data_IF_938779629587
#
_entry.id   IF_938779629587
#
_cell.length_a   1.000
_cell.length_b   1.000
_cell.length_c   1.000
_cell.angle_alpha   90.00
_cell.angle_beta   90.00
_cell.angle_gamma   90.00
#
_symmetry.space_group_name_H-M   'P 1'
#
loop_
_entity.id
_entity.type
_entity.pdbx_description
1 polymer ?
#
# COMPACT_ATOMS: atom_id res chain seq x y z
N UNK A 1 -12.73 53.13 17.94
CA UNK A 1 -12.05 53.42 17.22
C UNK A 1 -10.65 53.57 18.16
N UNK A 2 -9.78 52.33 18.42
CA UNK A 2 -8.29 52.45 18.80
C UNK A 2 -7.61 53.15 18.36
N UNK A 3 -6.92 54.03 18.56
CA UNK A 3 -5.84 54.45 17.79
C UNK A 3 -4.79 53.23 18.16
N UNK A 4 -4.29 52.33 17.04
CA UNK A 4 -3.05 51.55 17.06
C UNK A 4 -1.97 52.38 17.68
N UNK A 5 -1.57 52.09 18.96
CA UNK A 5 -0.22 52.69 19.29
C UNK A 5 1.05 51.74 18.75
N UNK A 6 1.75 52.32 18.39
CA UNK A 6 2.87 51.38 17.74
C UNK A 6 3.47 50.78 19.13
N UNK A 7 3.94 51.73 19.66
CA UNK A 7 4.86 51.23 20.99
C UNK A 7 4.50 50.02 21.60
N UNK A 8 2.69 50.11 22.05
CA UNK A 8 2.31 48.87 23.05
C UNK A 8 2.64 47.73 21.24
N UNK A 9 2.68 47.99 20.70
CA UNK A 9 2.34 46.94 19.47
C UNK A 9 3.64 46.02 19.83
N UNK A 10 5.05 46.81 19.69
CA UNK A 10 6.32 46.62 19.38
C UNK A 10 6.30 45.72 20.98
N UNK A 11 5.97 46.36 21.95
CA UNK A 11 6.11 46.22 22.77
C UNK A 11 5.56 44.31 23.42
N UNK A 12 4.60 44.36 22.84
CA UNK A 12 3.56 42.57 22.81
C UNK A 12 4.37 42.05 21.87
N UNK A 13 5.05 42.56 20.40
CA UNK A 13 5.83 41.45 19.94
C UNK A 13 7.13 41.02 20.28
N UNK A 14 7.71 41.78 21.10
CA UNK A 14 8.60 41.62 21.89
C UNK A 14 8.70 40.90 23.02
N UNK A 15 7.67 40.65 23.68
CA UNK A 15 7.10 40.19 24.74
C UNK A 15 6.66 38.48 23.81
N UNK A 16 6.04 38.27 23.24
CA UNK A 16 5.47 37.19 22.20
C UNK A 16 6.88 36.54 21.99
N UNK A 17 7.98 37.28 20.99
CA UNK A 17 8.99 36.42 20.77
C UNK A 17 9.81 35.85 21.96
N UNK A 18 9.95 36.41 23.35
CA UNK A 18 10.60 35.94 24.19
C UNK A 18 9.68 35.10 24.75
N UNK A 19 8.61 34.92 24.88
CA UNK A 19 7.44 33.45 25.38
C UNK A 19 7.86 32.10 24.67
N UNK A 20 8.04 32.56 23.26
CA UNK A 20 7.86 31.48 22.28
C UNK A 20 8.52 30.49 22.57
N UNK A 21 9.75 30.00 23.30
CA UNK A 21 10.56 29.06 23.64
C UNK A 21 9.66 28.70 24.99
N UNK A 22 8.90 28.96 25.65
CA UNK A 22 7.88 28.04 26.59
C UNK A 22 6.79 27.39 26.39
N UNK A 23 6.77 27.19 24.66
CA UNK A 23 5.78 26.62 24.12
C UNK A 23 6.33 24.45 23.69
N UNK A 24 5.98 24.00 24.62
CA UNK A 24 6.72 22.84 24.44
C UNK A 24 6.33 22.10 23.13
N UNK A 25 5.48 22.45 22.25
CA UNK A 25 5.12 21.53 20.75
C UNK A 25 6.39 22.64 19.94
N UNK A 26 7.23 22.09 19.26
CA UNK A 26 7.84 22.44 18.06
C UNK A 26 7.15 22.87 16.79
N UNK A 27 5.81 22.40 16.50
CA UNK A 27 5.41 22.81 15.37
C UNK A 27 4.56 24.15 15.21
N UNK A 28 3.92 24.11 16.92
CA UNK A 28 3.13 25.20 17.30
C UNK A 28 4.26 26.26 17.52
N UNK A 29 5.52 26.42 18.00
CA UNK A 29 6.28 27.57 17.73
C UNK A 29 6.65 27.78 16.78
N UNK A 30 6.90 27.16 15.67
CA UNK A 30 7.18 27.41 14.67
C UNK A 30 5.83 28.68 13.56
N UNK A 31 4.91 27.94 13.93
CA UNK A 31 3.30 28.55 13.85
C UNK A 31 3.50 29.89 14.30
N UNK A 32 3.71 29.85 15.69
CA UNK A 32 3.57 31.35 16.69
C UNK A 32 4.61 32.39 16.00
N UNK A 33 6.04 32.20 15.76
CA UNK A 33 7.22 32.72 15.03
C UNK A 33 6.86 33.43 13.77
N UNK A 34 5.79 32.38 12.70
CA UNK A 34 4.97 33.24 11.67
C UNK A 34 4.62 33.88 11.69
N UNK A 35 3.31 33.51 13.05
CA UNK A 35 2.45 34.92 13.09
C UNK A 35 3.49 36.66 13.72
N UNK A 36 3.78 36.15 14.27
CA UNK A 36 4.91 37.57 14.88
C UNK A 36 5.42 37.83 13.98
N UNK A 37 5.88 37.06 12.16
CA UNK A 37 6.56 38.01 11.35
C UNK A 37 5.73 38.55 10.08
N UNK A 38 4.18 37.63 9.92
CA UNK A 38 3.35 38.30 9.60
C UNK A 38 3.09 39.86 10.23
N UNK A 39 2.92 39.54 11.52
CA UNK A 39 2.84 41.16 12.03
C UNK A 39 3.50 42.26 12.02
N UNK A 40 4.99 41.87 12.27
CA UNK A 40 6.07 42.49 11.92
C UNK A 40 6.43 43.45 10.34
N UNK A 41 5.95 42.36 9.18
CA UNK A 41 5.99 42.69 8.43
C UNK A 41 4.83 44.02 7.85
N UNK A 42 3.27 43.50 8.67
CA UNK A 42 2.57 44.73 8.35
C UNK A 42 2.76 46.13 9.04
N UNK A 43 4.06 45.98 9.65
CA UNK A 43 4.35 47.00 10.31
C UNK A 43 5.93 47.68 9.58
N UNK A 44 5.74 47.07 8.58
CA UNK A 44 7.01 47.64 7.20
C UNK A 44 9.01 47.17 8.12
N UNK A 45 8.97 46.54 9.17
CA UNK A 45 10.08 45.19 10.02
C UNK A 45 10.71 44.46 9.06
N UNK A 46 10.81 44.69 7.75
CA UNK A 46 11.15 43.40 6.97
C UNK A 46 12.84 42.62 7.67
N UNK A 47 14.00 43.34 8.14
CA UNK A 47 15.14 43.30 8.68
C UNK A 47 14.48 42.04 9.27
N UNK A 48 13.79 42.48 10.67
CA UNK A 48 13.34 41.38 11.60
C UNK A 48 12.79 40.33 11.51
N UNK A 49 11.75 40.49 10.09
CA UNK A 49 10.86 39.32 9.61
C UNK A 49 11.91 38.00 9.08
N UNK A 50 12.84 39.39 8.22
CA UNK A 50 13.91 37.86 7.74
C UNK A 50 14.54 37.02 8.84
N UNK A 51 15.38 37.82 9.96
CA UNK A 51 16.22 36.99 11.02
C UNK A 51 14.76 35.76 11.43
N UNK A 52 13.72 36.54 11.79
CA UNK A 52 12.85 35.71 12.58
C UNK A 52 12.97 34.73 11.59
N UNK A 53 12.02 34.73 10.37
CA UNK A 53 12.01 33.41 9.29
C UNK A 53 13.13 32.44 8.99
N UNK A 54 14.42 33.09 9.46
CA UNK A 54 15.52 32.12 9.36
C UNK A 54 15.31 31.51 10.49
N UNK A 55 15.15 31.92 11.85
CA UNK A 55 15.13 31.09 13.09
C UNK A 55 13.66 30.34 12.50
N UNK A 56 12.69 30.71 12.57
CA UNK A 56 11.83 29.53 11.61
C UNK A 56 11.95 28.25 11.28
N UNK A 57 12.88 28.64 10.04
CA UNK A 57 13.78 27.23 9.24
C UNK A 57 14.50 26.50 10.18
N UNK A 58 15.26 27.22 10.78
CA UNK A 58 16.15 26.58 12.00
C UNK A 58 15.90 25.51 12.86
N UNK A 59 14.23 26.22 13.16
CA UNK A 59 13.90 25.42 14.42
C UNK A 59 12.74 24.67 13.66
N UNK A 60 12.24 24.40 12.54
CA UNK A 60 11.53 23.79 11.49
C UNK A 60 12.59 22.31 11.06
N UNK A 61 14.02 22.24 11.04
CA UNK A 61 14.89 21.27 10.95
C UNK A 61 14.73 20.30 11.78
N UNK A 62 14.28 20.84 13.05
CA UNK A 62 14.33 19.18 14.31
C UNK A 62 12.58 19.22 14.47
N UNK A 63 11.87 19.72 13.47
CA UNK A 63 10.22 18.86 13.59
C UNK A 63 10.36 17.94 12.71
N UNK A 64 9.64 16.43 13.12
CA UNK A 64 9.11 15.81 12.17
C UNK A 64 8.53 15.93 10.97
N UNK A 65 9.12 15.16 9.92
CA UNK A 65 7.96 15.20 8.73
C UNK A 65 6.64 15.41 8.74
N UNK A 66 6.17 16.36 7.85
CA UNK A 66 4.45 15.66 7.80
C UNK A 66 3.96 16.85 7.17
N UNK A 67 2.48 16.71 6.90
CA UNK A 67 1.37 17.64 6.67
C UNK A 67 1.97 19.13 6.77
N UNK A 68 1.35 18.97 8.30
CA UNK A 68 1.99 20.04 8.69
C UNK A 68 3.12 20.88 8.91
N UNK A 69 4.17 20.71 9.09
CA UNK A 69 5.91 21.13 8.75
C UNK A 69 5.62 21.58 7.02
N UNK A 70 5.09 21.12 6.02
CA UNK A 70 5.15 21.16 5.01
C UNK A 70 4.77 22.45 4.33
N UNK A 71 3.45 22.86 4.94
CA UNK A 71 2.14 23.80 5.01
C UNK A 71 2.70 25.31 5.72
N UNK A 72 3.90 24.81 6.77
CA UNK A 72 4.45 26.05 7.39
C UNK A 72 5.63 26.58 6.62
N UNK A 73 6.24 25.04 6.17
CA UNK A 73 7.61 25.61 5.36
C UNK A 73 6.80 26.18 3.92
N UNK A 74 6.22 26.08 3.20
CA UNK A 74 5.58 27.08 2.22
C UNK A 74 5.34 28.07 2.55
N UNK A 75 4.63 28.39 3.98
CA UNK A 75 4.04 30.09 4.45
C UNK A 75 5.69 30.62 4.56
N UNK A 76 6.66 30.09 4.97
CA UNK A 76 7.82 30.35 5.50
C UNK A 76 8.09 31.17 3.62
N UNK A 77 8.46 30.17 2.71
CA UNK A 77 9.18 30.50 1.77
C UNK A 77 8.06 31.25 0.90
N UNK A 78 6.88 31.60 0.95
CA UNK A 78 6.39 32.42 0.25
C UNK A 78 6.27 34.18 1.13
N UNK A 79 6.33 33.69 2.21
CA UNK A 79 6.73 35.11 3.16
C UNK A 79 8.23 35.69 2.96
N UNK A 80 9.24 34.96 2.38
CA UNK A 80 10.51 35.04 2.19
C UNK A 80 10.41 35.75 0.77
N UNK A 81 9.70 34.85 -0.11
CA UNK A 81 10.13 35.81 -1.58
C UNK A 81 8.85 37.16 -1.63
N UNK A 82 8.15 37.26 -0.85
CA UNK A 82 7.34 38.31 -1.39
C UNK A 82 8.26 39.44 -0.14
N UNK A 83 9.38 39.38 0.38
CA UNK A 83 9.90 40.14 0.99
C UNK A 83 11.54 40.47 0.15
N UNK A 84 12.06 39.88 -0.14
CA UNK A 84 13.16 39.34 -1.20
C UNK A 84 13.33 37.86 -1.81
N UNK A 85 13.00 38.10 -3.13
CA UNK A 85 13.43 36.55 -3.71
C UNK A 85 14.92 35.91 -3.26
N UNK A 86 15.54 36.92 -3.39
CA UNK A 86 17.31 36.47 -3.16
C UNK A 86 16.82 35.93 -1.58
N UNK A 87 16.65 36.43 -0.98
CA UNK A 87 16.50 36.10 0.95
C UNK A 87 15.94 34.78 0.36
N UNK A 88 15.07 34.41 0.07
CA UNK A 88 14.47 33.02 -0.37
C UNK A 88 14.84 32.07 -0.66
N UNK A 89 15.38 31.87 -1.55
CA UNK A 89 16.81 31.32 -2.33
C UNK A 89 17.84 31.18 -1.53
N UNK A 90 18.24 31.66 -0.28
CA UNK A 90 19.12 31.30 1.04
C UNK A 90 18.06 29.97 2.16
N UNK A 91 17.02 30.51 1.86
CA UNK A 91 16.24 29.28 2.81
C UNK A 91 15.98 28.02 2.24
N UNK A 92 16.01 27.74 0.90
CA UNK A 92 15.76 26.83 0.03
C UNK A 92 16.25 25.39 0.47
N UNK A 93 17.60 25.57 0.49
CA UNK A 93 18.79 24.28 0.56
C UNK A 93 18.25 23.91 2.20
N UNK A 94 17.87 24.68 3.24
CA UNK A 94 17.46 24.28 4.74
C UNK A 94 15.96 23.91 4.46
N UNK A 95 15.16 23.48 3.37
CA UNK A 95 14.05 22.79 3.16
C UNK A 95 14.16 20.91 2.98
N UNK A 96 15.70 20.98 2.33
CA UNK A 96 15.39 20.14 1.86
C UNK A 96 15.92 18.78 3.08
N UNK A 97 15.10 17.54 2.41
CA UNK A 97 15.16 16.58 3.55
C UNK A 97 16.78 15.43 3.57
N UNK A 98 17.55 15.49 4.00
CA UNK A 98 19.08 14.99 4.34
C UNK A 98 18.19 13.18 4.18
N UNK A 99 17.10 12.72 4.28
CA UNK A 99 17.08 11.49 4.16
C UNK A 99 16.44 11.34 2.81
N UNK A 100 15.41 12.41 1.93
CA UNK A 100 15.17 12.10 0.93
C UNK A 100 16.04 12.46 -0.22
N UNK A 101 17.21 13.28 -0.06
CA UNK A 101 18.43 13.69 -0.51
C UNK A 101 19.24 12.49 -0.87
N UNK A 102 19.59 11.87 0.58
CA UNK A 102 20.60 10.57 0.47
C UNK A 102 20.10 9.35 -0.67
N UNK A 103 18.41 9.05 -0.33
CA UNK A 103 17.44 8.05 -1.11
C UNK A 103 17.43 8.78 -2.19
N UNK A 104 17.50 9.56 -2.78
CA UNK A 104 17.44 10.36 -4.25
C UNK A 104 18.55 10.10 -4.61
N UNK A 105 20.19 10.13 -4.20
CA UNK A 105 21.54 10.44 -4.66
C UNK A 105 21.62 8.48 -4.68
N UNK A 106 21.19 7.67 -3.68
CA UNK A 106 21.52 6.55 -3.89
C UNK A 106 20.41 5.41 -4.49
N UNK A 107 19.52 5.91 -5.65
CA UNK A 107 18.33 5.64 -6.45
C UNK A 107 19.10 6.06 -7.76
N UNK A 108 20.07 7.33 -7.97
CA UNK A 108 20.18 7.41 -9.05
C UNK A 108 21.54 6.47 -9.20
N UNK A 109 22.29 6.70 -8.39
CA UNK A 109 23.48 5.55 -8.20
C UNK A 109 23.12 4.20 -8.68
N UNK A 110 21.91 3.67 -8.16
CA UNK A 110 21.49 2.46 -8.26
C UNK A 110 21.11 2.26 -9.72
N UNK A 111 20.18 3.21 -10.41
CA UNK A 111 20.07 3.49 -11.89
C UNK A 111 21.50 3.22 -12.72
N UNK A 112 22.81 3.81 -12.48
CA UNK A 112 23.95 3.76 -13.26
C UNK A 112 24.17 2.50 -13.51
N UNK A 113 24.06 2.12 -11.89
CA UNK A 113 25.57 0.56 -12.08
C UNK A 113 24.15 -0.24 -12.75
N UNK A 114 23.03 0.06 -12.71
CA UNK A 114 22.13 -0.87 -13.00
C UNK A 114 22.54 -0.96 -15.17
N UNK A 115 22.56 0.22 -15.45
CA UNK A 115 22.73 0.85 -16.90
C UNK A 115 24.34 0.21 -16.93
N UNK A 116 25.28 0.74 -16.36
CA UNK A 116 26.90 -0.05 -16.65
C UNK A 116 27.05 -0.86 -14.87
N UNK A 117 27.10 -1.54 -15.21
CA UNK A 117 28.13 -2.63 -14.14
C UNK A 117 29.41 -2.20 -13.46
N UNK A 118 29.91 -1.92 -14.73
CA UNK A 118 31.15 -1.80 -14.29
C UNK A 118 31.72 -0.46 -13.44
N UNK A 119 30.72 -0.10 -13.09
CA UNK A 119 30.76 1.29 -12.41
C UNK A 119 30.91 1.20 -11.02
N UNK A 120 30.86 0.12 -10.74
CA UNK A 120 30.77 -0.77 -9.06
C UNK A 120 32.46 -0.76 -8.81
N UNK A 121 33.27 -0.62 -9.36
CA UNK A 121 35.02 -0.65 -9.48
C UNK A 121 35.75 0.65 -9.14
N UNK A 122 34.57 1.78 -9.69
CA UNK A 122 34.85 2.73 -8.90
C UNK A 122 34.26 3.44 -7.51
N UNK A 123 34.19 2.67 -7.05
CA UNK A 123 33.38 2.90 -5.88
C UNK A 123 33.67 2.91 -4.24
N UNK A 124 35.34 2.80 -4.14
CA UNK A 124 35.90 2.24 -2.68
C UNK A 124 36.32 2.77 -1.89
N UNK A 125 35.76 4.25 -2.17
CA UNK A 125 35.50 5.23 -0.92
C UNK A 125 34.35 5.04 -0.09
N UNK A 126 33.37 4.63 -0.67
CA UNK A 126 31.76 4.67 0.11
C UNK A 126 31.78 3.96 1.11
N UNK A 127 31.30 4.17 2.16
CA UNK A 127 30.28 3.31 3.00
C UNK A 127 30.13 2.10 2.55
N UNK A 128 30.54 0.73 3.25
CA UNK A 128 29.99 -0.29 2.70
C UNK A 128 28.29 -0.84 3.00
N UNK A 129 27.58 -0.27 3.60
CA UNK A 129 26.30 -0.31 4.03
C UNK A 129 25.56 0.35 2.46
N UNK A 130 26.11 1.65 2.31
CA UNK A 130 25.61 2.34 1.22
C UNK A 130 25.47 1.57 0.28
N UNK A 131 26.68 0.96 -0.26
CA UNK A 131 27.14 0.06 -1.31
C UNK A 131 25.79 -0.85 -1.97
N UNK A 132 26.42 -1.60 -0.59
CA UNK A 132 25.44 -2.84 -0.76
C UNK A 132 24.17 -2.53 -1.00
N UNK A 133 23.14 -1.30 0.02
CA UNK A 133 21.90 -0.76 -0.38
C UNK A 133 21.53 -0.76 -2.27
N UNK A 134 23.03 -0.07 -2.71
CA UNK A 134 23.14 0.64 -4.00
C UNK A 134 23.13 -0.29 -4.96
N UNK A 135 23.80 -1.74 -4.51
CA UNK A 135 23.96 -2.89 -5.88
C UNK A 135 22.53 -3.89 -5.25
N UNK A 136 22.03 -3.98 -4.57
CA UNK A 136 20.34 -4.62 -4.22
C UNK A 136 19.62 -3.64 -4.83
N UNK A 137 19.26 -2.81 -4.91
CA UNK A 137 18.58 -1.49 -5.50
C UNK A 137 18.79 -1.87 -7.24
N UNK A 138 19.99 -1.82 -7.50
CA UNK A 138 20.37 -2.13 -9.04
C UNK A 138 19.81 -3.42 -9.50
N UNK A 139 20.25 -4.45 -8.41
CA UNK A 139 19.71 -6.02 -9.22
C UNK A 139 17.75 -6.13 -8.94
N UNK A 140 17.09 -5.23 -8.38
CA UNK A 140 15.77 -5.36 -8.22
C UNK A 140 15.50 -4.41 -9.33
N UNK A 141 15.85 -3.36 -10.01
CA UNK A 141 15.56 -2.54 -11.65
C UNK A 141 16.35 -3.40 -12.55
N UNK A 142 17.39 -4.36 -12.61
CA UNK A 142 17.58 -5.56 -13.56
C UNK A 142 16.47 -6.54 -13.45
N UNK A 143 16.38 -6.84 -12.34
CA UNK A 143 15.67 -8.27 -12.13
C UNK A 143 13.97 -7.63 -13.27
N UNK A 144 12.89 -6.83 -12.64
CA UNK A 144 12.13 -5.96 -13.12
C UNK A 144 12.16 -5.90 -14.60
N UNK A 145 13.42 -5.46 -15.01
CA UNK A 145 13.75 -5.02 -16.60
C UNK A 145 13.63 -6.33 -17.06
N UNK A 146 14.49 -7.85 -16.66
CA UNK A 146 14.34 -9.01 -17.10
C UNK A 146 13.27 -9.83 -17.52
N UNK A 147 12.47 -9.73 -16.28
CA UNK A 147 10.70 -10.60 -16.43
C UNK A 147 9.82 -9.56 -17.25
N UNK A 148 10.56 -7.96 -17.26
CA UNK A 148 9.27 -7.56 -18.53
C UNK A 148 10.09 -7.71 -20.09
N UNK A 149 10.54 -8.12 -20.14
CA UNK A 149 11.43 -8.33 -21.33
C UNK A 149 11.80 -7.19 -22.13
N UNK A 150 12.40 -6.19 -21.16
CA UNK A 150 12.78 -5.12 -21.84
C UNK A 150 13.80 -4.84 -21.11
N UNK A 151 14.76 -6.14 -20.38
CA UNK A 151 16.51 -5.80 -20.04
C UNK A 151 17.08 -6.64 -20.82
N UNK A 152 18.33 -6.22 -20.83
CA UNK A 152 19.42 -7.46 -21.89
C UNK A 152 20.18 -8.91 -20.32
N UNK A 153 20.46 -9.58 -20.54
CA UNK A 153 21.00 -10.21 -20.03
C UNK A 153 22.49 -9.77 -19.70
N UNK A 154 22.63 -9.82 -18.37
CA UNK A 154 24.53 -9.29 -18.30
C UNK A 154 25.53 -10.37 -18.29
N UNK A 155 26.91 -10.50 -18.15
CA UNK A 155 27.67 -11.02 -18.40
C UNK A 155 27.70 -11.70 -16.97
N UNK A 156 28.31 -13.27 -16.94
CA UNK A 156 28.33 -14.18 -15.42
C UNK A 156 29.26 -13.31 -14.33
N UNK A 157 30.16 -12.70 -15.30
CA UNK A 157 30.95 -11.86 -14.49
C UNK A 157 30.31 -10.62 -13.31
N UNK A 158 29.64 -9.82 -13.90
CA UNK A 158 29.19 -8.44 -13.83
C UNK A 158 28.30 -8.96 -11.89
N UNK A 159 27.73 -10.12 -12.49
CA UNK A 159 26.66 -10.53 -11.70
C UNK A 159 27.70 -11.14 -10.42
N UNK A 160 28.33 -11.79 -10.58
CA UNK A 160 29.29 -12.52 -9.41
C UNK A 160 30.23 -11.11 -8.56
N UNK A 161 30.36 -10.41 -9.16
CA UNK A 161 30.78 -9.01 -8.63
C UNK A 161 30.04 -8.47 -7.47
N UNK A 162 28.23 -8.74 -8.12
CA UNK A 162 27.47 -8.15 -7.48
C UNK A 162 27.29 -8.70 -6.22
N UNK A 163 27.26 -9.88 -6.55
CA UNK A 163 27.31 -11.39 -5.06
C UNK A 163 28.26 -11.08 -4.39
N UNK A 164 29.69 -11.06 -4.69
CA UNK A 164 30.69 -10.59 -3.45
C UNK A 164 30.61 -9.27 -2.94
N UNK A 165 30.06 -8.43 -4.01
CA UNK A 165 29.80 -6.99 -2.89
C UNK A 165 28.71 -6.82 -2.11
N UNK A 166 28.17 -8.07 -1.99
CA UNK A 166 27.14 -8.22 -0.73
C UNK A 166 27.19 -9.16 0.62
N UNK A 167 28.11 -9.98 -0.06
CA UNK A 167 28.41 -10.97 1.12
C UNK A 167 28.08 -10.91 2.83
N UNK A 168 28.50 -9.86 3.40
CA UNK A 168 28.36 -9.57 4.60
C UNK A 168 27.24 -8.17 4.91
N UNK A 169 26.20 -8.58 3.42
CA UNK A 169 25.18 -7.88 3.82
C UNK A 169 23.80 -8.53 4.59
N UNK A 170 23.08 -7.77 5.25
CA UNK A 170 21.54 -8.57 5.41
C UNK A 170 20.87 -9.12 4.58
N UNK A 171 20.46 -10.62 4.80
CA UNK A 171 19.64 -11.32 4.35
C UNK A 171 18.45 -10.89 3.49
N UNK A 172 17.70 -9.72 3.57
CA UNK A 172 17.00 -8.71 2.36
C UNK A 172 17.56 -8.37 1.25
N UNK A 173 18.95 -7.94 1.64
CA UNK A 173 20.04 -6.86 0.40
C UNK A 173 20.46 -8.48 -0.63
N UNK A 174 20.70 -9.35 -0.05
CA UNK A 174 21.46 -10.57 -0.46
C UNK A 174 20.58 -11.01 -1.50
N UNK A 175 19.31 -11.34 -0.64
CA UNK A 175 18.18 -11.62 -1.50
C UNK A 175 17.91 -11.63 -2.94
N UNK A 176 17.92 -9.97 -2.89
CA UNK A 176 17.73 -9.57 -4.28
C UNK A 176 18.46 -9.86 -5.44
N UNK A 177 19.56 -9.60 -4.64
CA UNK A 177 20.87 -9.86 -5.60
C UNK A 177 20.91 -11.65 -6.42
N UNK A 178 20.73 -12.07 -5.20
CA UNK A 178 20.77 -13.66 -5.81
C UNK A 178 19.26 -13.89 -6.77
N UNK A 179 18.54 -13.50 -6.30
CA UNK A 179 17.33 -13.60 -7.31
C UNK A 179 17.19 -13.30 -8.67
N UNK A 180 18.00 -11.98 -8.50
CA UNK A 180 18.55 -11.18 -10.19
C UNK A 180 19.58 -12.07 -10.83
N UNK A 181 20.28 -12.71 -9.83
CA UNK A 181 21.40 -13.46 -10.76
C UNK A 181 21.02 -14.79 -11.30
N UNK A 182 20.10 -15.23 -10.36
CA UNK A 182 19.19 -16.48 -10.82
C UNK A 182 18.65 -16.42 -12.12
N UNK A 183 17.70 -15.21 -12.60
CA UNK A 183 17.03 -14.98 -13.17
C UNK A 183 17.81 -14.40 -14.75
N UNK A 184 19.19 -13.82 -14.26
CA UNK A 184 19.89 -13.46 -15.33
C UNK A 184 20.49 -14.58 -15.61
N UNK A 185 20.66 -15.32 -15.30
CA UNK A 185 21.48 -16.75 -15.83
C UNK A 185 20.21 -17.71 -16.22
N UNK A 186 19.05 -17.92 -15.79
CA UNK A 186 18.20 -18.47 -16.72
C UNK A 186 17.97 -18.11 -17.90
N UNK A 187 17.77 -16.84 -17.97
CA UNK A 187 17.56 -16.17 -19.44
C UNK A 187 19.14 -16.29 -20.53
N UNK A 188 19.95 -16.09 -19.82
CA UNK A 188 21.48 -16.20 -20.79
C UNK A 188 22.02 -17.66 -20.78
N UNK A 189 21.23 -18.80 -19.83
CA UNK A 189 22.15 -19.85 -20.19
C UNK A 189 21.20 -20.84 -21.21
N UNK A 190 21.91 -21.87 -22.00
CA UNK A 190 20.78 -23.01 -22.62
C UNK A 190 21.59 -24.37 -21.69
N UNK A 191 21.81 -24.30 -20.38
CA UNK A 191 21.99 -25.71 -20.29
C UNK A 191 21.03 -25.63 -18.50
N UNK A 192 19.82 -25.91 -18.25
CA UNK A 192 19.29 -25.72 -17.31
C UNK A 192 19.77 -26.63 -16.45
N UNK A 193 20.89 -27.79 -16.08
CA UNK A 193 21.87 -27.75 -15.22
C UNK A 193 22.40 -27.01 -14.26
N UNK A 194 23.09 -26.21 -15.12
CA UNK A 194 24.07 -24.67 -14.45
C UNK A 194 23.21 -24.11 -13.16
N UNK A 195 21.56 -23.77 -13.88
CA UNK A 195 20.48 -23.38 -13.44
C UNK A 195 20.40 -23.73 -11.86
N UNK A 196 20.32 -25.17 -11.97
CA UNK A 196 19.99 -25.86 -11.00
C UNK A 196 21.19 -26.45 -9.96
N UNK A 197 22.12 -25.93 -10.53
CA UNK A 197 23.31 -26.37 -9.76
C UNK A 197 23.62 -24.66 -8.76
N UNK A 198 23.11 -23.63 -9.27
CA UNK A 198 23.20 -23.06 -8.52
C UNK A 198 22.09 -22.60 -7.70
N UNK A 199 20.70 -22.56 -8.01
CA UNK A 199 19.56 -23.12 -6.58
C UNK A 199 19.88 -24.22 -6.15
N UNK A 200 20.38 -25.52 -6.17
CA UNK A 200 21.09 -25.87 -4.85
C UNK A 200 22.17 -25.35 -4.10
N UNK A 201 22.87 -25.10 -4.53
CA UNK A 201 24.12 -24.47 -4.22
C UNK A 201 24.04 -23.41 -3.09
N UNK A 202 22.61 -22.38 -3.57
CA UNK A 202 22.10 -21.58 -2.44
C UNK A 202 20.83 -21.78 -1.43
N UNK A 203 20.51 -23.26 -1.64
CA UNK A 203 19.13 -23.83 -0.87
C UNK A 203 20.62 -24.07 0.42
N UNK A 204 21.41 -24.73 -0.22
CA UNK A 204 22.26 -25.48 0.76
C UNK A 204 22.95 -24.99 1.42
N UNK A 205 23.48 -23.59 0.94
CA UNK A 205 24.17 -22.26 1.59
C UNK A 205 23.09 -21.95 2.86
N UNK A 206 21.96 -21.76 2.65
CA UNK A 206 20.85 -21.28 3.55
C UNK A 206 20.13 -22.23 4.27
N UNK A 207 20.35 -23.74 4.34
CA UNK A 207 20.50 -24.75 5.23
C UNK A 207 21.75 -24.46 6.20
N UNK A 208 22.52 -24.78 5.63
CA UNK A 208 24.21 -24.21 6.41
C UNK A 208 23.78 -23.45 7.68
N UNK A 209 23.17 -21.79 6.69
CA UNK A 209 23.42 -20.69 7.54
C UNK A 209 22.19 -21.29 8.87
N UNK A 210 21.17 -21.59 8.64
CA UNK A 210 20.08 -22.11 8.98
C UNK A 210 20.49 -23.21 10.50
N UNK A 211 21.56 -23.95 9.77
CA UNK A 211 22.22 -25.17 11.04
C UNK A 211 23.01 -24.71 12.20
N UNK A 212 24.12 -23.37 11.27
CA UNK A 212 24.97 -22.74 12.22
C UNK A 212 24.25 -21.79 13.02
N UNK A 213 23.29 -20.67 12.45
CA UNK A 213 22.32 -20.04 13.61
C UNK A 213 22.00 -20.98 14.66
N UNK A 214 21.15 -22.25 14.66
CA UNK A 214 20.78 -22.85 15.57
C UNK A 214 21.48 -23.46 16.51
N UNK A 215 22.93 -23.86 16.04
CA UNK A 215 23.80 -24.24 16.81
C UNK A 215 24.78 -23.23 18.04
N UNK A 216 24.59 -22.24 17.29
CA UNK A 216 25.19 -20.70 17.52
C UNK A 216 24.24 -20.03 19.01
N UNK A 217 22.90 -20.24 18.87
CA UNK A 217 21.94 -20.00 19.50
C UNK A 217 22.06 -20.71 20.97
N UNK A 218 22.44 -22.08 21.30
CA UNK A 218 22.55 -23.20 21.68
C UNK A 218 21.15 -23.92 21.89
N UNK A 219 20.94 -24.67 22.63
CA UNK A 219 19.71 -25.29 22.37
C UNK A 219 18.59 -24.93 23.64
N UNK A 220 18.88 -23.54 24.22
CA UNK A 220 18.23 -22.51 25.14
C UNK A 220 17.41 -21.73 23.75
N UNK A 221 17.59 -22.02 22.18
CA UNK A 221 16.77 -21.94 21.32
C UNK A 221 15.82 -22.81 21.26
N UNK A 222 15.37 -23.79 22.46
CA UNK A 222 14.33 -25.00 22.51
C UNK A 222 12.82 -24.04 22.44
N UNK A 223 12.56 -24.30 21.05
CA UNK A 223 11.49 -23.66 19.94
C UNK A 223 11.15 -22.53 20.08
N UNK A 224 11.39 -21.63 19.56
CA UNK A 224 11.07 -21.07 18.48
C UNK A 224 10.32 -22.22 17.48
N UNK A 225 9.56 -23.14 17.15
CA UNK A 225 9.48 -23.65 16.35
C UNK A 225 10.23 -22.85 14.76
N UNK A 226 10.87 -23.84 13.78
CA UNK A 226 10.73 -23.42 12.31
C UNK A 226 9.35 -22.98 12.06
N UNK A 227 8.99 -21.79 11.95
CA UNK A 227 7.95 -21.73 11.65
C UNK A 227 8.23 -22.18 10.01
N UNK A 228 7.88 -23.28 10.04
CA UNK A 228 6.98 -23.57 8.75
C UNK A 228 6.18 -22.77 8.62
N UNK A 229 6.35 -21.58 7.78
CA UNK A 229 5.94 -20.58 7.19
C UNK A 229 5.76 -20.71 6.05
N UNK A 230 4.78 -21.74 5.59
CA UNK A 230 3.62 -22.82 4.98
C UNK A 230 2.87 -21.55 5.25
N UNK A 231 2.44 -21.05 4.97
CA UNK A 231 1.01 -20.46 5.22
C UNK A 231 0.10 -21.51 5.17
N UNK A 232 -0.81 -21.20 6.72
CA UNK A 232 -2.29 -22.11 6.94
C UNK A 232 -2.43 -22.54 5.60
N UNK A 233 -2.78 -23.90 4.68
CA UNK A 233 -3.48 -24.40 3.68
C UNK A 233 -4.79 -23.40 3.29
N UNK A 234 -5.15 -23.14 4.33
CA UNK A 234 -6.48 -22.10 4.74
C UNK A 234 -6.16 -20.88 4.10
N UNK A 235 -5.10 -20.48 3.59
CA UNK A 235 -4.51 -18.75 3.22
C UNK A 235 -3.92 -19.61 2.04
N UNK A 236 -4.90 -18.14 0.97
CA UNK A 236 -4.09 -18.58 -0.69
C UNK A 236 -3.65 -17.38 -0.42
N UNK A 237 -2.22 -16.43 -1.18
CA UNK A 237 -1.95 -15.51 -0.53
C UNK A 237 -1.45 -15.10 -2.58
N UNK A 238 -1.66 -13.84 -3.62
CA UNK A 238 -1.39 -13.13 -4.68
C UNK A 238 -1.22 -12.54 -4.15
N UNK A 239 -0.10 -12.24 -5.19
CA UNK A 239 0.44 -10.72 -6.14
C UNK A 239 0.00 -9.53 -6.26
N UNK A 240 0.37 -8.46 -6.54
CA UNK A 240 -0.59 -7.49 -7.68
C UNK A 240 0.22 -8.17 -8.88
N UNK A 241 -0.62 -8.47 -10.09
CA UNK A 241 -0.40 -8.61 -11.41
C UNK A 241 -0.96 -10.23 -11.71
N UNK A 242 -1.17 -10.95 -10.03
CA UNK A 242 -1.13 -12.04 -10.22
C UNK A 242 -3.10 -12.01 -10.49
N UNK A 243 -4.06 -11.44 -11.54
CA UNK A 243 -5.19 -11.50 -11.49
C UNK A 243 -6.17 -12.76 -11.74
N UNK A 244 -5.51 -13.30 -12.98
CA UNK A 244 -5.95 -15.18 -13.15
C UNK A 244 -5.54 -15.65 -12.39
N UNK A 245 -4.64 -16.09 -11.45
CA UNK A 245 -4.56 -17.12 -10.26
C UNK A 245 -5.98 -16.97 -9.42
N UNK A 246 -5.33 -15.62 -9.20
CA UNK A 246 -6.47 -15.53 -8.09
C UNK A 246 -8.01 -15.64 -8.36
N UNK A 247 -8.47 -15.00 -9.54
CA UNK A 247 -9.59 -15.22 -10.06
C UNK A 247 -9.81 -16.93 -10.64
N UNK A 248 -9.10 -17.66 -10.84
CA UNK A 248 -9.78 -18.80 -10.77
C UNK A 248 -9.24 -19.53 -9.75
N UNK A 249 -9.04 -19.71 -8.96
CA UNK A 249 -8.76 -19.94 -7.49
C UNK A 249 -9.89 -19.81 -6.59
N UNK A 250 -10.49 -18.55 -6.74
CA UNK A 250 -11.73 -18.13 -6.73
C UNK A 250 -12.89 -19.00 -7.60
N UNK A 251 -13.12 -19.49 -8.36
CA UNK A 251 -13.85 -19.91 -9.41
C UNK A 251 -13.81 -21.75 -9.06
N UNK A 252 -12.55 -22.03 -8.70
CA UNK A 252 -12.41 -23.58 -8.46
C UNK A 252 -12.98 -23.89 -7.08
N UNK A 253 -12.80 -22.83 -6.34
CA UNK A 253 -13.51 -22.84 -4.69
C UNK A 253 -14.73 -22.76 -4.72
N UNK A 254 -15.73 -21.93 -5.91
CA UNK A 254 -16.88 -22.15 -5.96
C UNK A 254 -17.43 -23.22 -6.46
N UNK A 255 -16.77 -23.67 -7.61
CA UNK A 255 -17.43 -24.93 -8.60
C UNK A 255 -17.20 -26.31 -7.28
N UNK A 256 -16.57 -26.18 -6.68
CA UNK A 256 -16.39 -27.47 -5.59
C UNK A 256 -16.75 -27.34 -4.45
N UNK A 257 -17.62 -26.18 -3.76
CA UNK A 257 -17.54 -26.01 -2.34
C UNK A 257 -18.97 -25.38 -2.34
N UNK A 258 -19.87 -24.87 -3.89
CA UNK A 258 -21.29 -24.79 -3.63
C UNK A 258 -21.57 -25.90 -3.63
N UNK A 259 -23.33 -25.69 -2.22
CA UNK A 259 -23.61 -26.59 -2.07
C UNK A 259 -25.19 -26.23 -2.18
N UNK A 260 -25.65 -26.06 -0.87
CA UNK A 260 -27.25 -26.14 -0.40
C UNK A 260 -27.53 -24.40 -1.00
N UNK A 261 -26.60 -23.66 -1.00
CA UNK A 261 -26.69 -22.31 -1.38
C UNK A 261 -24.98 -21.69 -1.59
N UNK A 262 -24.95 -20.40 -2.51
CA UNK A 262 -24.07 -19.33 -2.14
C UNK A 262 -24.29 -18.58 -1.61
N UNK A 263 -23.74 -17.79 -0.84
CA UNK A 263 -24.20 -16.26 -0.41
C UNK A 263 -22.91 -15.85 -0.59
N UNK A 264 -23.05 -14.31 -1.38
CA UNK A 264 -21.64 -13.72 -1.83
C UNK A 264 -21.97 -12.52 -0.56
N UNK A 265 -21.17 -11.74 0.04
CA UNK A 265 -21.31 -10.73 0.66
C UNK A 265 -20.24 -9.87 0.31
N UNK A 266 -19.98 -8.82 -0.38
CA UNK A 266 -18.88 -7.94 -0.79
C UNK A 266 -19.69 -6.41 -1.03
N UNK A 267 -19.12 -5.58 -0.34
CA UNK A 267 -19.52 -4.46 -0.75
C UNK A 267 -19.36 -3.34 -2.01
N UNK A 268 -18.53 -4.09 -2.83
CA UNK A 268 -18.01 -3.44 -3.80
C UNK A 268 -18.76 -4.31 -5.25
N UNK A 269 -19.22 -5.78 -5.06
CA UNK A 269 -19.86 -6.11 -6.12
C UNK A 269 -20.94 -5.62 -7.09
N UNK A 270 -20.77 -5.93 -8.25
CA UNK A 270 -21.32 -4.81 -9.27
C UNK A 270 -21.71 -6.05 -10.44
N UNK A 271 -22.20 -5.46 -11.27
CA UNK A 271 -22.82 -6.05 -12.23
C UNK A 271 -21.19 -6.61 -13.59
N UNK A 272 -20.48 -6.37 -13.08
CA UNK A 272 -19.22 -6.50 -13.86
C UNK A 272 -18.54 -7.56 -13.07
N UNK A 273 -19.20 -8.49 -12.11
CA UNK A 273 -18.77 -9.21 -11.18
C UNK A 273 -19.87 -10.77 -11.36
N UNK A 274 -20.74 -10.51 -12.45
CA UNK A 274 -21.74 -10.98 -12.53
C UNK A 274 -21.28 -12.71 -12.88
N UNK A 275 -19.99 -12.83 -13.49
CA UNK A 275 -19.77 -13.86 -14.55
C UNK A 275 -19.34 -15.05 -13.47
N UNK A 276 -18.89 -15.12 -12.05
CA UNK A 276 -19.27 -15.24 -11.16
C UNK A 276 -20.30 -16.88 -11.10
N UNK A 277 -21.67 -15.98 -11.46
CA UNK A 277 -22.58 -17.20 -11.13
C UNK A 277 -22.12 -18.20 -12.80
N UNK A 278 -21.38 -18.26 -13.67
CA UNK A 278 -21.39 -19.38 -13.95
C UNK A 278 -20.42 -20.68 -13.53
N UNK A 279 -20.22 -20.21 -12.24
CA UNK A 279 -19.48 -21.16 -11.41
C UNK A 279 -20.33 -22.12 -10.37
N UNK A 280 -21.91 -21.40 -10.25
CA UNK A 280 -22.77 -22.39 -9.27
C UNK A 280 -23.36 -23.24 -10.67
N UNK A 281 -23.90 -24.47 -9.82
CA UNK A 281 -24.95 -24.93 -10.85
C UNK A 281 -26.09 -24.44 -10.25
N UNK A 282 -26.95 -24.64 -11.64
CA UNK A 282 -28.05 -24.25 -11.85
C UNK A 282 -29.32 -24.20 -10.71
N UNK A 283 -29.76 -25.72 -10.01
CA UNK A 283 -30.17 -25.45 -8.87
C UNK A 283 -29.84 -24.71 -7.02
N UNK A 284 -28.70 -24.22 -7.54
CA UNK A 284 -28.21 -23.69 -6.26
C UNK A 284 -28.15 -22.37 -6.06
N UNK A 285 -29.38 -22.03 -5.27
CA UNK A 285 -29.62 -20.79 -5.03
C UNK A 285 -28.65 -19.56 -4.53
N UNK A 286 -28.50 -18.44 -5.31
CA UNK A 286 -27.54 -17.40 -4.98
C UNK A 286 -28.07 -16.51 -4.19
N UNK A 287 -27.62 -15.91 -3.32
CA UNK A 287 -27.59 -14.51 -2.60
C UNK A 287 -26.48 -13.97 -2.49
N UNK A 288 -27.16 -12.05 -3.35
CA UNK A 288 -25.70 -11.48 -3.45
C UNK A 288 -26.04 -10.70 -2.13
N UNK A 289 -24.80 -9.88 -1.76
CA UNK A 289 -25.30 -8.73 -0.94
C UNK A 289 -24.40 -7.82 -1.32
N UNK A 290 -24.50 -6.37 -1.66
CA UNK A 290 -23.86 -5.46 -2.04
C UNK A 290 -24.53 -4.14 -1.46
N UNK A 291 -23.13 -2.85 -2.04
CA UNK A 291 -24.00 -1.13 -1.48
C UNK A 291 -23.70 -0.84 -2.98
N UNK A 292 -24.95 0.26 -2.66
CA UNK A 292 -25.16 1.22 -3.59
C UNK A 292 -23.73 1.95 -4.30
N UNK A 293 -22.95 2.35 -3.45
CA UNK A 293 -21.98 2.96 -3.48
C UNK A 293 -20.74 1.92 -4.85
N UNK A 294 -20.98 0.73 -4.56
CA UNK A 294 -20.37 -0.30 -5.47
C UNK A 294 -21.02 0.62 -7.34
N UNK A 295 -22.53 0.84 -7.32
CA UNK A 295 -23.57 0.84 -8.53
C UNK A 295 -23.30 2.28 -9.27
N UNK A 296 -21.45 2.66 -9.36
CA UNK A 296 -21.46 4.31 -9.21
C UNK A 296 -22.34 5.06 -10.24
N UNK A 297 -23.39 4.52 -11.54
CA UNK A 297 -23.61 5.15 -12.20
C UNK A 297 -25.59 5.57 -11.71
N UNK A 298 -25.87 4.98 -10.26
CA UNK A 298 -27.28 5.03 -9.85
C UNK A 298 -27.56 5.33 -8.48
N UNK A 299 -28.25 6.39 -8.59
CA UNK A 299 -28.79 6.77 -6.86
C UNK A 299 -29.24 5.75 -6.20
N UNK A 300 -28.77 5.52 -5.04
CA UNK A 300 -29.63 5.33 -4.37
C UNK A 300 -31.40 4.62 -3.49
N UNK A 301 -31.31 4.02 -4.40
CA UNK A 301 -33.04 3.60 -4.75
C UNK A 301 -33.30 3.30 -6.11
N UNK A 302 -32.42 3.55 -6.98
CA UNK A 302 -33.20 3.25 -8.60
C UNK A 302 -33.18 2.09 -9.12
N UNK A 303 -34.25 1.61 -9.07
CA UNK A 303 -34.48 0.54 -9.82
C UNK A 303 -34.08 0.12 -11.39
N UNK A 304 -33.14 1.25 -11.88
CA UNK A 304 -32.89 0.83 -13.52
C UNK A 304 -31.47 0.12 -13.24
N UNK A 305 -31.12 -0.03 -11.98
CA UNK A 305 -29.69 -1.17 -11.83
C UNK A 305 -29.92 -2.75 -11.93
N UNK A 306 -31.27 -2.90 -11.81
CA UNK A 306 -31.81 -3.92 -11.87
C UNK A 306 -31.66 -4.42 -13.60
N UNK A 307 -31.92 -3.52 -14.44
CA UNK A 307 -31.65 -3.83 -15.98
C UNK A 307 -30.45 -3.67 -16.53
N UNK A 308 -29.39 -3.09 -15.62
CA UNK A 308 -27.84 -3.10 -15.69
C UNK A 308 -27.01 -4.65 -15.19
N UNK A 309 -28.05 -5.22 -14.46
CA UNK A 309 -27.25 -6.86 -14.16
C UNK A 309 -28.03 -7.36 -15.44
N UNK A 310 -29.55 -7.79 -15.08
CA UNK A 310 -29.59 -8.80 -16.21
C UNK A 310 -29.04 -8.56 -17.57
N UNK A 311 -28.72 -7.13 -18.26
CA UNK A 311 -28.19 -6.69 -19.58
C UNK A 311 -26.60 -7.35 -19.03
N UNK A 312 -25.76 -6.98 -18.18
CA UNK A 312 -24.32 -7.66 -17.54
C UNK A 312 -24.66 -9.29 -18.09
N UNK A 313 -26.04 -10.09 -17.45
CA UNK A 313 -26.02 -11.58 -17.30
C UNK A 313 -26.28 -11.78 -19.04
N UNK A 314 -26.86 -11.01 -19.59
CA UNK A 314 -27.01 -11.47 -21.25
C UNK A 314 -25.83 -11.37 -21.80
N UNK A 315 -24.78 -10.48 -21.58
CA UNK A 315 -23.86 -10.10 -22.35
C UNK A 315 -22.92 -11.52 -21.99
N UNK A 316 -22.94 -11.63 -20.94
CA UNK A 316 -21.77 -13.00 -20.00
C UNK A 316 -22.16 -14.22 -20.86
N UNK A 317 -23.38 -14.64 -20.46
CA UNK A 317 -23.91 -15.90 -20.86
C UNK A 317 -25.24 -15.77 -21.66
N UNK A 318 -25.28 -16.86 -22.61
CA UNK A 318 -26.31 -17.61 -23.07
C UNK A 318 -27.64 -18.33 -22.40
N UNK A 319 -27.16 -18.62 -21.06
CA UNK A 319 -28.24 -19.31 -20.08
C UNK A 319 -28.84 -18.61 -18.99
N UNK A 320 -29.89 -19.01 -18.47
CA UNK A 320 -30.54 -18.46 -17.81
C UNK A 320 -29.78 -18.45 -16.77
N UNK A 321 -29.64 -17.54 -15.34
CA UNK A 321 -28.72 -17.46 -14.42
C UNK A 321 -29.12 -18.36 -13.20
N UNK A 322 -28.41 -18.91 -12.37
CA UNK A 322 -29.40 -19.63 -11.02
C UNK A 322 -30.10 -18.68 -10.54
N UNK A 323 -31.26 -19.19 -10.16
CA UNK A 323 -31.99 -18.52 -8.90
C UNK A 323 -31.30 -17.66 -8.25
N UNK A 324 -31.15 -16.18 -8.39
CA UNK A 324 -29.98 -15.42 -8.20
C UNK A 324 -30.92 -14.10 -7.18
N UNK A 325 -30.46 -13.82 -5.94
CA UNK A 325 -31.51 -12.67 -5.73
C UNK A 325 -30.36 -12.15 -4.92
N UNK A 326 -30.64 -10.60 -5.84
CA UNK A 326 -29.88 -9.46 -4.93
C UNK A 326 -30.31 -8.10 -4.17
N UNK A 327 -29.23 -7.73 -3.03
CA UNK A 327 -29.89 -6.67 -2.31
C UNK A 327 -28.56 -5.83 -2.18
N UNK A 328 -29.10 -4.59 -2.39
CA UNK A 328 -28.25 -3.62 -2.43
C UNK A 328 -28.43 -3.00 -1.31
N UNK A 329 -27.75 -2.40 -0.40
CA UNK A 329 -27.81 -1.45 0.88
C UNK A 329 -27.18 -0.45 1.17
N UNK A 330 -27.11 0.46 1.35
CA UNK A 330 -26.60 1.74 1.57
C UNK A 330 -27.51 3.13 2.08
N UNK A 331 -26.96 4.16 2.74
CA UNK A 331 -27.91 5.53 3.21
C UNK A 331 -28.05 6.20 1.52
N UNK A 332 -28.76 7.08 1.81
CA UNK A 332 -28.68 8.38 0.60
C UNK A 332 -27.24 8.78 0.39
N UNK A 333 -26.51 9.20 1.35
CA UNK A 333 -25.24 9.77 1.10
C UNK A 333 -24.26 8.18 0.73
N UNK A 334 -25.01 7.39 0.67
CA UNK A 334 -23.42 6.61 0.10
C UNK A 334 -23.41 5.57 0.68
N UNK A 335 -23.36 6.06 2.37
CA UNK A 335 -22.63 5.06 3.59
C UNK A 335 -23.27 3.92 3.72
N UNK A 336 -22.42 2.88 3.64
CA UNK A 336 -23.30 1.32 4.57
C UNK A 336 -22.17 0.71 5.40
N UNK A 337 -23.00 0.01 6.44
CA UNK A 337 -22.44 -0.94 7.04
C UNK A 337 -21.69 -2.08 6.88
N UNK A 338 -21.80 -2.38 5.49
CA UNK A 338 -21.50 -3.21 4.78
C UNK A 338 -19.75 -3.31 4.65
N UNK A 339 -18.58 -3.69 5.07
CA UNK A 339 -17.39 -3.14 5.00
C UNK A 339 -16.24 -4.81 4.88
N UNK A 340 -17.04 -6.38 4.99
CA UNK A 340 -16.28 -7.40 5.32
C UNK A 340 -16.40 -7.51 4.13
N UNK A 341 -15.57 -8.95 3.44
CA UNK A 341 -15.83 -9.89 2.31
C UNK A 341 -16.44 -10.92 2.52
N UNK A 342 -17.22 -12.03 2.55
CA UNK A 342 -17.15 -13.19 2.21
C UNK A 342 -17.87 -14.26 1.35
N UNK A 343 -17.72 -15.34 0.68
CA UNK A 343 -18.26 -16.28 -0.30
C UNK A 343 -18.51 -17.39 1.05
N UNK A 344 -19.57 -17.75 0.89
CA UNK A 344 -20.02 -19.02 2.24
C UNK A 344 -21.16 -19.65 1.33
N UNK A 345 -21.28 -20.97 1.88
CA UNK A 345 -22.45 -21.77 1.62
C UNK A 345 -22.32 -22.63 2.95
N UNK A 346 -23.36 -23.83 3.34
CA UNK A 346 -23.87 -24.38 4.18
C UNK A 346 -22.76 -24.72 4.77
N UNK A 347 -21.26 -25.00 4.59
CA UNK A 347 -20.50 -25.65 5.40
C UNK A 347 -19.17 -24.95 4.86
N UNK A 348 -18.84 -24.17 4.02
CA UNK A 348 -17.47 -23.91 3.80
C UNK A 348 -17.39 -22.09 3.52
N UNK A 349 -16.67 -21.44 3.87
CA UNK A 349 -16.32 -20.48 3.30
C UNK A 349 -15.48 -19.51 2.94
N UNK A 350 -15.33 -18.58 1.73
CA UNK A 350 -13.93 -17.90 2.21
C UNK A 350 -14.04 -16.12 2.50
N UNK A 351 -13.22 -15.84 3.24
CA UNK A 351 -12.79 -14.56 3.42
C UNK A 351 -12.17 -14.14 2.44
N UNK A 352 -12.15 -12.53 1.93
CA UNK A 352 -11.81 -12.30 0.84
C UNK A 352 -10.71 -10.70 1.39
N UNK A 353 -9.60 -10.57 1.28
CA UNK A 353 -8.83 -8.76 1.34
C UNK A 353 -9.49 -8.11 0.85
N UNK A 354 -9.80 -8.37 -0.61
CA UNK A 354 -10.43 -7.00 -1.46
C UNK A 354 -11.76 -7.80 -2.26
N UNK A 355 -12.10 -6.72 -3.27
CA UNK A 355 -13.32 -7.12 -3.31
C UNK A 355 -13.14 -8.01 -4.91
N UNK A 356 -13.65 -8.63 -5.86
CA UNK A 356 -13.82 -10.11 -6.51
C UNK A 356 -12.98 -9.07 -7.80
N UNK A 357 -13.42 -8.11 -8.35
CA UNK A 357 -12.84 -6.83 -9.13
C UNK A 357 -11.76 -6.51 -8.61
N UNK A 358 -10.95 -6.09 -7.57
CA UNK A 358 -9.68 -5.48 -7.16
C UNK A 358 -8.69 -6.30 -6.75
N UNK A 359 -9.08 -8.57 -7.50
CA UNK A 359 -7.63 -9.15 -7.16
C UNK A 359 -6.78 -8.82 -8.81
N UNK A 360 -5.42 -9.03 -8.01
CA UNK A 360 -4.42 -8.88 -9.12
C UNK A 360 -4.09 -7.11 -9.61
N UNK A 361 -4.86 -6.07 -8.62
CA UNK A 361 -4.54 -4.58 -8.43
C UNK A 361 -3.50 -4.46 -7.55
N UNK A 362 -4.00 -5.59 -6.27
CA UNK A 362 -2.74 -5.40 -5.05
C UNK A 362 -2.75 -6.55 -4.90
N UNK A 363 -1.67 -6.66 -3.89
CA UNK A 363 -1.82 -7.98 -3.00
C UNK A 363 -2.67 -8.28 -2.49
N UNK A 364 -3.28 -9.55 -2.12
CA UNK A 364 -5.09 -9.83 -1.76
C UNK A 364 -4.61 -11.51 -1.48
N UNK A 365 -5.35 -11.80 -0.66
CA UNK A 365 -5.51 -12.96 0.20
C UNK A 365 -6.94 -13.55 0.35
N UNK A 366 -6.89 -14.95 -0.19
CA UNK A 366 -8.54 -15.84 0.34
C UNK A 366 -8.15 -16.51 1.32
N UNK A 367 -8.75 -16.27 2.32
CA UNK A 367 -8.97 -17.04 3.62
C UNK A 367 -9.86 -18.40 3.65
N UNK A 368 -10.11 -19.67 3.56
CA UNK A 368 -10.53 -20.43 3.78
C UNK A 368 -10.97 -20.44 5.45
N UNK A 369 -12.25 -20.48 5.37
CA UNK A 369 -13.58 -20.72 7.04
C UNK A 369 -13.85 -21.94 6.68
N UNK A 370 -13.89 -22.47 8.02
CA UNK A 370 -14.22 -24.08 8.72
C UNK A 370 -15.95 -23.43 8.95
N UNK A 371 -16.43 -24.84 9.14
CA UNK A 371 -17.88 -24.87 8.90
C UNK A 371 -18.83 -23.97 10.29
N UNK A 372 -17.92 -23.83 11.33
CA UNK A 372 -18.07 -22.77 12.41
C UNK A 372 -18.28 -21.74 12.30
N UNK A 373 -16.77 -20.90 11.78
CA UNK A 373 -16.58 -19.74 11.41
C UNK A 373 -17.75 -19.28 10.71
N UNK A 374 -18.32 -19.96 9.41
CA UNK A 374 -19.11 -19.69 8.93
C UNK A 374 -20.37 -19.72 9.14
N UNK A 375 -20.88 -20.18 9.95
CA UNK A 375 -21.96 -20.19 10.90
C UNK A 375 -22.23 -19.03 11.71
N UNK A 376 -20.97 -18.77 12.42
CA UNK A 376 -21.01 -17.20 13.14
C UNK A 376 -21.13 -16.13 11.89
N UNK A 377 -20.52 -16.39 11.01
CA UNK A 377 -20.41 -14.91 10.09
C UNK A 377 -22.17 -14.85 9.20
N UNK A 378 -22.50 -15.53 8.95
CA UNK A 378 -24.04 -16.01 8.65
C UNK A 378 -24.94 -15.36 9.38
N UNK A 379 -24.91 -15.69 10.57
CA UNK A 379 -25.49 -15.16 11.88
C UNK A 379 -25.35 -13.70 11.62
N UNK A 380 -24.08 -12.92 11.96
CA UNK A 380 -23.69 -12.16 12.37
C UNK A 380 -24.06 -10.73 11.12
N UNK A 381 -23.48 -11.47 10.02
CA UNK A 381 -23.25 -10.38 8.86
C UNK A 381 -24.05 -10.82 7.79
N UNK A 382 -24.84 -11.91 7.39
CA UNK A 382 -25.10 -11.81 6.07
C UNK A 382 -27.04 -12.35 6.59
N UNK A 383 -27.19 -12.79 7.22
CA UNK A 383 -28.34 -12.80 7.68
C UNK A 383 -29.34 -11.75 8.21
N UNK A 384 -28.64 -11.12 8.83
CA UNK A 384 -29.70 -9.58 9.46
C UNK A 384 -30.09 -8.89 7.73
N UNK A 385 -28.69 -8.70 6.94
CA UNK A 385 -29.50 -8.00 5.98
C UNK A 385 -30.38 -8.73 4.75
N UNK A 386 -30.46 -10.09 5.01
CA UNK A 386 -31.21 -10.77 4.18
C UNK A 386 -33.01 -11.31 5.02
N UNK A 387 -32.82 -10.67 6.07
CA UNK A 387 -34.00 -10.90 6.98
C UNK A 387 -34.95 -9.47 7.34
N UNK A 388 -34.29 -8.78 7.73
CA UNK A 388 -34.50 -7.70 8.55
C UNK A 388 -33.65 -6.73 7.96
N UNK A 389 -33.98 -5.44 7.12
CA UNK A 389 -32.85 -4.73 6.92
C UNK A 389 -33.04 -3.49 8.15
N UNK A 390 -31.73 -3.05 8.56
CA UNK A 390 -31.92 -2.08 9.45
C UNK A 390 -32.67 -1.12 8.70
N UNK A 391 -33.08 -0.48 9.62
CA UNK A 391 -33.93 1.17 9.47
C UNK A 391 -32.90 2.28 9.49
N UNK A 392 -31.73 2.48 10.35
CA UNK A 392 -31.45 3.24 9.99
C UNK A 392 -29.61 3.14 10.97
N UNK A 393 -29.12 3.78 9.96
CA UNK A 393 -27.27 3.71 9.77
C UNK A 393 -26.69 5.00 10.15
N UNK A 394 -25.99 5.20 10.77
CA UNK A 394 -25.65 6.70 11.40
C UNK A 394 -26.35 8.09 11.11
N UNK A 395 -28.03 7.87 11.48
CA UNK A 395 -28.71 8.52 11.70
C UNK A 395 -29.50 8.71 10.37
N UNK A 396 -29.29 8.26 9.24
CA UNK A 396 -29.75 7.90 8.33
C UNK A 396 -30.80 6.78 7.83
N UNK A 397 -31.80 6.94 6.94
CA UNK A 397 -32.48 5.58 6.77
C UNK A 397 -31.55 4.67 6.10
N UNK A 398 -31.71 3.50 5.89
CA UNK A 398 -31.37 2.39 4.93
C UNK A 398 -31.75 2.31 3.88
N UNK A 399 -31.33 2.57 3.00
CA UNK A 399 -32.29 1.71 1.54
C UNK A 399 -31.81 1.16 1.14
N UNK A 400 -32.66 -0.48 1.44
CA UNK A 400 -32.54 -1.73 0.75
C UNK A 400 -33.34 -1.80 -0.58
N UNK A 401 -32.56 -2.29 -1.73
CA UNK A 401 -33.53 -2.54 -3.31
C UNK A 401 -33.03 -4.06 -3.33
N UNK A 402 -34.10 -5.02 -3.15
CA UNK A 402 -33.47 -6.49 -3.36
C UNK A 402 -34.86 -7.12 -4.57
N UNK A 403 -34.56 -6.79 -5.81
CA UNK A 403 -34.25 -7.95 -6.76
C UNK A 403 -33.88 -9.15 -7.12
N UNK A 404 -34.27 -9.98 -8.22
CA UNK A 404 -34.41 -10.91 -8.87
C UNK A 404 -33.55 -11.19 -10.28
N UNK A 405 -32.77 -12.39 -10.29
CA UNK A 405 -32.08 -11.84 -11.88
C UNK A 405 -32.65 -13.25 -12.77
#
# INVERSE_FOLDING_TARGET
MYRSDPALAQALLSEAERLQPSIPNSIDRVGRLLTIAKTMKRMGRNDAVKALLQDTMNLLRSCPWGPQRDQITDQVINMAHSLDPDFAATLTPLIDNPITELNERLQLDAKAIQRDPQKIDGETDRDIDELQYVISKSAVMLHETLNSGTGTVRHPRDMAKWLRGVVDAPFPVCREVMGCSIQNTLLGTKQPSAIEGMYKAIMDSLELCLGVGTILNGSRAQTMPLINLTLPKSVLLFHAGDRSGAVESLYEWIRTSADEYLKIYDPYFSARDIDILKQVALEIPVYIISTWTAQKSFAPGDRKVEEVFRKAWAETSNQVPPWTQITLVGTKSGNSPLHNRYVVTKRKGISLSTSIGGFGLKDSEITILQADAVAQIEEEFVEPHLRTPFIIYRDEPLIVHVFML
#
